data_IF_535082480474
#
_entry.id   IF_535082480474
#
_cell.length_a   1.000
_cell.length_b   1.000
_cell.length_c   1.000
_cell.angle_alpha   90.00
_cell.angle_beta   90.00
_cell.angle_gamma   90.00
#
_symmetry.space_group_name_H-M   'P 1'
#
loop_
_entity.id
_entity.type
_entity.pdbx_description
1 polymer ?
#
# COMPACT_ATOMS: atom_id res chain seq x y z
N UNK A 1 8.98 -14.03 -13.28
CA UNK A 1 7.50 -12.78 -13.11
C UNK A 1 7.93 -11.53 -13.05
N UNK A 2 7.19 -11.25 -14.27
CA UNK A 2 7.16 -9.53 -13.99
C UNK A 2 6.12 -9.05 -12.52
N UNK A 3 6.86 -8.06 -11.56
CA UNK A 3 6.29 -8.35 -10.28
C UNK A 3 5.66 -6.51 -10.06
N UNK A 4 4.55 -6.02 -10.02
CA UNK A 4 4.74 -5.03 -9.55
C UNK A 4 4.14 -4.64 -8.04
N UNK A 5 5.30 -4.10 -6.90
CA UNK A 5 4.73 -3.94 -5.82
C UNK A 5 4.48 -2.50 -5.35
N UNK A 6 3.46 -2.23 -4.60
CA UNK A 6 3.09 -0.80 -4.09
C UNK A 6 3.59 -0.91 -2.42
N UNK A 7 4.52 0.23 -1.58
CA UNK A 7 4.47 0.26 -0.62
C UNK A 7 4.98 1.34 0.05
N UNK A 8 5.15 2.16 0.91
CA UNK A 8 4.72 3.22 1.66
C UNK A 8 3.26 3.31 2.10
N UNK A 9 2.98 5.13 2.38
CA UNK A 9 1.98 5.59 2.46
C UNK A 9 1.66 6.33 1.29
N UNK A 10 0.83 7.05 1.16
CA UNK A 10 -0.21 8.45 0.82
C UNK A 10 -0.40 9.28 1.44
N UNK A 11 -0.12 10.46 1.19
CA UNK A 11 0.21 12.37 1.61
C UNK A 11 -1.14 12.81 1.33
N UNK A 12 -2.21 13.06 2.46
CA UNK A 12 -3.11 14.16 1.71
C UNK A 12 -2.80 15.70 2.20
N UNK A 13 -2.29 16.81 1.67
CA UNK A 13 -1.80 17.96 2.21
C UNK A 13 -2.80 18.49 2.75
N UNK A 14 -2.62 19.27 3.57
CA UNK A 14 -3.33 20.61 4.55
C UNK A 14 -2.98 21.42 3.96
N UNK A 15 -1.76 21.46 4.35
CA UNK A 15 -1.23 23.11 3.58
C UNK A 15 0.33 22.77 3.09
N UNK A 16 0.91 23.81 2.52
CA UNK A 16 2.24 24.12 2.15
C UNK A 16 3.44 22.89 2.87
N UNK A 17 3.60 22.82 4.10
CA UNK A 17 4.27 22.29 5.22
C UNK A 17 3.62 21.03 5.58
N UNK A 18 2.93 20.79 6.10
CA UNK A 18 1.84 20.06 7.10
C UNK A 18 1.06 18.79 5.77
N UNK A 19 0.89 17.66 6.46
CA UNK A 19 0.16 17.04 5.66
C UNK A 19 -0.96 15.57 6.35
N UNK A 20 -1.63 14.94 6.23
CA UNK A 20 -1.85 13.48 7.13
C UNK A 20 -1.74 12.52 6.35
N UNK A 21 -1.20 11.57 6.88
CA UNK A 21 -0.59 10.38 6.40
C UNK A 21 -1.16 9.56 7.48
N UNK A 22 -0.79 8.04 6.93
CA UNK A 22 -0.44 6.87 7.45
C UNK A 22 1.02 6.92 7.93
N UNK A 23 1.11 6.29 8.96
CA UNK A 23 2.31 6.06 9.71
C UNK A 23 3.36 5.36 9.42
N UNK A 24 3.15 4.08 8.23
CA UNK A 24 3.54 3.08 7.71
C UNK A 24 4.54 3.93 6.57
N UNK A 25 5.98 3.11 6.65
CA UNK A 25 6.94 4.05 5.94
C UNK A 25 7.22 2.47 4.72
N UNK A 26 6.34 1.29 4.65
CA UNK A 26 6.47 0.65 3.49
C UNK A 26 7.49 -0.58 3.75
N UNK A 27 8.30 -0.47 5.02
CA UNK A 27 9.18 -1.55 4.94
C UNK A 27 8.61 -3.12 4.80
N UNK A 28 7.24 -3.51 4.69
CA UNK A 28 6.96 -4.95 4.35
C UNK A 28 7.11 -4.82 2.98
N UNK A 29 6.40 -4.00 2.18
CA UNK A 29 6.22 -3.92 0.69
C UNK A 29 7.82 -4.22 -0.23
N UNK A 30 8.70 -3.45 0.51
CA UNK A 30 9.98 -3.42 0.47
C UNK A 30 10.94 -4.39 0.41
N UNK A 31 10.20 -4.91 1.44
CA UNK A 31 10.98 -6.74 1.79
C UNK A 31 10.56 -7.72 0.94
N UNK A 32 8.81 -7.87 0.39
CA UNK A 32 8.96 -7.97 -0.22
C UNK A 32 9.43 -8.37 -2.26
N UNK A 33 9.60 -6.74 -2.40
CA UNK A 33 9.83 -6.82 -3.62
C UNK A 33 11.64 -6.76 -3.85
N UNK A 34 12.46 -6.75 -2.53
CA UNK A 34 13.35 -7.47 -2.35
C UNK A 34 13.53 -8.74 -2.38
N UNK A 35 12.54 -9.85 -1.80
CA UNK A 35 13.10 -11.11 -1.79
C UNK A 35 12.32 -11.76 -3.41
N UNK A 36 11.64 -10.65 -3.66
CA UNK A 36 11.22 -11.82 -5.24
C UNK A 36 12.17 -11.23 -6.23
N UNK A 37 12.70 -10.08 -6.17
CA UNK A 37 14.29 -9.56 -7.02
C UNK A 37 15.22 -11.09 -6.77
N UNK A 38 15.67 -11.40 -5.25
CA UNK A 38 16.51 -12.23 -5.16
C UNK A 38 15.83 -13.77 -5.99
N UNK A 39 14.81 -13.73 -6.18
CA UNK A 39 14.45 -15.29 -6.58
C UNK A 39 14.51 -15.26 -7.97
N UNK A 40 15.02 -13.89 -8.52
CA UNK A 40 14.95 -14.09 -10.40
C UNK A 40 13.57 -13.19 -10.32
N UNK A 41 12.91 -12.57 -10.14
CA UNK A 41 11.89 -11.55 -10.60
C UNK A 41 11.74 -10.61 -10.68
N UNK A 42 11.46 -10.00 -12.61
CA UNK A 42 11.47 -8.22 -12.55
C UNK A 42 10.44 -7.79 -12.01
N UNK A 43 11.45 -6.71 -11.04
CA UNK A 43 9.92 -5.77 -10.21
C UNK A 43 10.60 -4.91 -10.28
N UNK A 44 9.32 -3.91 -10.36
CA UNK A 44 9.07 -2.64 -10.11
C UNK A 44 7.87 -2.24 -8.82
N UNK A 45 8.89 -1.20 -8.25
CA UNK A 45 8.41 -1.54 -6.59
C UNK A 45 7.77 0.87 -7.08
N UNK A 46 6.41 0.76 -6.44
CA UNK A 46 5.98 2.31 -6.56
C UNK A 46 6.44 2.72 -5.21
N UNK A 47 7.34 2.86 -4.32
CA UNK A 47 7.50 3.34 -2.79
C UNK A 47 7.30 5.34 -2.86
N UNK A 48 6.52 5.55 -1.54
CA UNK A 48 6.53 6.81 -0.77
C UNK A 48 7.61 6.98 -0.10
N UNK A 49 8.81 6.01 0.42
CA UNK A 49 9.79 6.45 1.17
C UNK A 49 11.44 5.13 0.35
N UNK A 50 11.78 5.64 -0.59
CA UNK A 50 12.61 5.17 -1.33
C UNK A 50 13.99 4.73 -0.58
N UNK A 51 14.38 5.39 1.11
CA UNK A 51 15.19 5.75 2.10
C UNK A 51 14.82 4.27 2.47
N UNK A 52 13.69 3.85 2.90
CA UNK A 52 13.98 2.54 3.42
C UNK A 52 14.59 1.26 2.55
N UNK A 53 14.53 1.49 1.26
CA UNK A 53 15.75 0.40 0.77
C UNK A 53 17.26 0.65 1.01
N UNK A 54 17.62 1.60 1.29
CA UNK A 54 18.78 1.78 2.38
C UNK A 54 18.96 1.14 3.40
N UNK A 55 17.96 1.48 4.23
CA UNK A 55 18.03 1.50 6.21
C UNK A 55 17.90 -0.02 6.19
N UNK A 56 17.12 -0.82 5.20
CA UNK A 56 17.18 -2.30 5.38
C UNK A 56 18.53 -3.22 5.43
N UNK A 57 19.44 -3.51 6.33
CA UNK A 57 20.37 -4.12 6.28
C UNK A 57 20.21 -5.15 5.05
N UNK A 58 19.08 -6.10 4.93
CA UNK A 58 18.53 -7.52 3.89
C UNK A 58 18.63 -7.04 2.74
N UNK A 59 18.10 -5.67 2.56
CA UNK A 59 17.70 -5.21 1.20
C UNK A 59 19.23 -4.56 0.83
N UNK A 60 20.28 -5.26 0.08
CA UNK A 60 20.95 -4.12 -0.82
C UNK A 60 20.94 -3.53 -1.37
N UNK A 61 20.97 -2.42 -1.87
CA UNK A 61 21.19 -1.51 -2.84
C UNK A 61 20.75 -2.62 -4.57
N UNK A 62 19.57 -2.76 -5.15
CA UNK A 62 19.47 -3.63 -6.31
C UNK A 62 19.45 -2.79 -7.46
N UNK A 63 20.44 -2.69 -8.07
CA UNK A 63 20.90 -2.52 -9.15
C UNK A 63 21.15 -3.38 -10.56
N UNK A 64 20.11 -3.56 -11.71
CA UNK A 64 20.49 -3.71 -12.67
C UNK A 64 19.54 -3.95 -13.43
N UNK A 65 19.17 -4.92 -14.56
CA UNK A 65 18.31 -5.07 -15.47
C UNK A 65 17.18 -5.87 -14.51
N UNK A 66 15.97 -5.40 -14.56
CA UNK A 66 14.83 -6.16 -13.87
C UNK A 66 14.54 -5.68 -12.75
N UNK A 67 15.07 -4.44 -11.86
CA UNK A 67 14.61 -3.26 -10.75
C UNK A 67 14.66 -2.33 -11.15
N UNK A 68 13.36 -2.09 -10.93
CA UNK A 68 13.11 -0.56 -11.28
C UNK A 68 12.09 -0.04 -10.28
N UNK A 69 12.30 1.30 -9.51
CA UNK A 69 11.77 1.87 -8.33
C UNK A 69 11.41 3.81 -8.83
N UNK A 70 10.00 3.66 -8.61
CA UNK A 70 9.39 4.65 -8.82
C UNK A 70 8.48 5.50 -7.36
N UNK A 71 9.18 6.58 -7.30
CA UNK A 71 8.70 7.26 -6.40
C UNK A 71 7.23 8.09 -6.53
N UNK A 72 6.31 8.17 -4.96
CA UNK A 72 5.08 8.67 -5.26
C UNK A 72 5.01 9.29 -3.71
N UNK A 73 3.81 10.40 -3.54
CA UNK A 73 3.65 11.33 -2.06
C UNK A 73 2.57 10.88 -1.86
N UNK A 74 1.68 11.49 -2.90
CA UNK A 74 0.50 11.31 -2.42
C UNK A 74 -0.73 10.89 -3.26
N UNK A 75 -2.06 10.48 -2.80
CA UNK A 75 -3.05 9.58 -3.86
C UNK A 75 -2.69 9.87 -5.07
N UNK A 76 -3.03 10.92 -5.77
CA UNK A 76 -2.87 11.34 -7.26
C UNK A 76 -1.98 10.55 -8.22
N UNK A 77 -0.75 11.18 -7.20
CA UNK A 77 0.72 10.59 -7.75
C UNK A 77 0.85 8.73 -8.03
N UNK A 78 0.54 8.24 -6.68
CA UNK A 78 0.29 6.53 -6.89
C UNK A 78 -1.00 6.39 -8.09
N UNK A 79 -1.69 6.81 -8.21
CA UNK A 79 -3.13 6.64 -8.99
C UNK A 79 -2.45 6.93 -10.47
N UNK A 80 -1.60 8.18 -10.52
CA UNK A 80 -0.99 8.51 -12.05
C UNK A 80 -0.02 7.36 -12.36
N UNK A 81 0.64 6.89 -11.79
CA UNK A 81 1.77 5.73 -11.79
C UNK A 81 0.99 4.47 -12.15
N UNK A 82 0.00 3.98 -11.40
CA UNK A 82 -0.92 2.76 -11.09
C UNK A 82 -1.58 2.58 -12.80
N UNK A 83 -2.48 4.20 -13.16
CA UNK A 83 -2.87 3.56 -14.36
C UNK A 83 -2.51 4.18 -15.54
N UNK A 84 -0.89 4.55 -15.29
CA UNK A 84 -0.07 4.04 -16.14
C UNK A 84 0.65 2.78 -16.84
N UNK A 85 0.74 2.00 -15.46
CA UNK A 85 1.76 1.23 -15.50
C UNK A 85 0.75 -0.27 -16.04
N UNK A 86 -0.26 -0.49 -15.11
CA UNK A 86 -1.25 -1.15 -15.07
C UNK A 86 -1.90 -2.13 -16.51
N UNK A 87 -2.48 -1.15 -17.65
CA UNK A 87 -3.16 -1.39 -18.34
C UNK A 87 -2.24 -1.74 -19.68
N UNK A 88 -1.50 -2.16 -19.82
CA UNK A 88 -0.80 -2.52 -20.78
C UNK A 88 -0.50 -4.24 -21.14
N UNK A 89 -0.67 -5.06 -19.98
CA UNK A 89 -0.51 -5.94 -19.36
C UNK A 89 1.15 -6.74 -19.13
N UNK A 90 1.72 -5.73 -18.43
CA UNK A 90 2.92 -5.68 -18.21
C UNK A 90 3.46 -6.38 -17.04
N UNK A 91 2.46 -6.81 -16.05
CA UNK A 91 3.04 -7.21 -14.88
C UNK A 91 2.03 -8.86 -15.39
N UNK A 92 2.81 -9.81 -14.13
CA UNK A 92 1.59 -11.34 -13.89
C UNK A 92 1.35 -10.93 -12.58
N UNK A 93 1.93 -9.98 -11.59
CA UNK A 93 1.51 -10.25 -9.93
C UNK A 93 1.67 -8.33 -9.82
N UNK A 94 0.42 -8.28 -9.09
CA UNK A 94 0.21 -7.22 -8.19
C UNK A 94 0.11 -7.20 -6.40
N UNK A 95 1.32 -6.45 -6.28
CA UNK A 95 1.47 -7.01 -4.80
C UNK A 95 1.02 -5.37 -4.06
N UNK A 96 -0.27 -4.91 -4.49
CA UNK A 96 -0.81 -3.59 -3.56
C UNK A 96 -0.65 -3.66 -2.05
N UNK A 97 0.47 -3.30 -1.74
CA UNK A 97 0.79 -3.49 0.12
C UNK A 97 0.85 -1.39 0.70
N UNK A 98 1.29 -0.50 -0.14
CA UNK A 98 0.68 0.94 0.02
C UNK A 98 -0.58 1.16 0.82
N UNK A 99 0.05 2.04 2.32
CA UNK A 99 -0.90 2.02 3.20
C UNK A 99 -1.68 3.77 2.52
N UNK A 100 -2.54 3.30 1.78
CA UNK A 100 -3.25 4.54 0.59
C UNK A 100 -4.31 5.45 1.89
N UNK A 101 -4.40 6.30 2.19
CA UNK A 101 -5.48 7.21 2.91
C UNK A 101 -7.09 7.19 2.09
N UNK A 102 -7.74 6.53 3.14
CA UNK A 102 -8.95 6.78 2.65
C UNK A 102 -9.79 7.60 2.51
N UNK A 103 -9.27 9.09 3.11
CA UNK A 103 -10.30 10.27 3.08
C UNK A 103 -9.04 11.12 2.51
N UNK A 104 -9.30 11.97 1.77
CA UNK A 104 -7.92 13.32 1.75
C UNK A 104 -8.47 14.30 2.21
N UNK A 105 -7.68 15.74 2.07
CA UNK A 105 -8.23 17.21 3.26
C UNK A 105 -9.01 17.81 2.16
N UNK A 106 -10.55 18.34 2.14
CA UNK A 106 -11.19 18.58 0.88
C UNK A 106 -11.37 20.19 1.33
N UNK A 107 -10.98 20.63 2.39
CA UNK A 107 -10.79 22.60 3.12
C UNK A 107 -10.33 21.89 4.75
N UNK A 108 -10.51 23.22 4.59
CA UNK A 108 -10.00 24.05 6.10
C UNK A 108 -10.53 25.20 6.77
N UNK A 109 -10.54 25.37 7.72
CA UNK A 109 -11.76 26.22 8.74
C UNK A 109 -11.25 26.14 9.73
N UNK A 110 -12.10 27.59 10.16
CA UNK A 110 -11.51 28.10 11.35
C UNK A 110 -13.07 27.80 12.42
N UNK A 111 -13.25 28.24 13.06
CA UNK A 111 -13.75 27.66 14.06
C UNK A 111 -15.42 28.31 13.68
N UNK A 112 -15.04 29.52 13.17
CA UNK A 112 -16.18 30.42 12.27
C UNK A 112 -17.06 29.87 11.07
N UNK A 113 -16.28 28.77 10.37
CA UNK A 113 -16.06 28.34 9.32
C UNK A 113 -16.40 28.84 8.21
N UNK A 114 -15.13 29.88 8.65
CA UNK A 114 -13.99 30.68 7.56
C UNK A 114 -13.05 29.58 7.13
N UNK A 115 -13.02 29.40 5.65
CA UNK A 115 -11.88 29.25 4.67
C UNK A 115 -10.67 29.59 4.84
N UNK A 116 -9.78 28.73 5.08
CA UNK A 116 -8.34 29.23 5.04
C UNK A 116 -7.48 28.10 4.80
N UNK A 117 -7.70 27.63 3.42
CA UNK A 117 -7.40 26.97 2.75
C UNK A 117 -6.16 27.32 2.06
N UNK A 118 -6.40 28.71 1.55
CA UNK A 118 -5.20 29.04 1.16
C UNK A 118 -3.61 29.83 1.97
N UNK A 119 -2.76 28.76 0.80
CA UNK A 119 -1.58 28.83 1.62
C UNK A 119 -1.13 27.97 2.63
N UNK A 120 -0.31 28.76 3.53
CA UNK A 120 0.12 28.25 4.59
C UNK A 120 -0.67 28.96 6.29
N UNK A 121 -1.31 27.81 6.54
CA UNK A 121 -2.16 28.22 7.68
C UNK A 121 -1.08 28.37 9.05
N UNK A 122 -1.56 29.82 9.37
CA UNK A 122 -1.25 30.61 10.27
C UNK A 122 -1.60 30.18 11.88
N UNK A 123 -0.42 29.76 12.57
CA UNK A 123 -0.67 29.81 13.89
C UNK A 123 -1.40 30.21 15.11
N UNK A 124 -1.85 31.45 14.58
CA UNK A 124 -2.55 32.56 15.57
C UNK A 124 -4.30 31.85 15.65
N UNK A 125 -4.90 31.30 14.70
CA UNK A 125 -5.95 30.67 14.63
C UNK A 125 -6.06 29.28 16.12
N UNK A 126 -7.24 29.80 17.13
CA UNK A 126 -7.21 28.89 18.07
C UNK A 126 -7.64 27.59 18.14
N UNK A 127 -8.50 27.61 16.45
CA UNK A 127 -8.79 26.00 16.57
C UNK A 127 -8.90 26.21 14.92
N UNK A 128 -8.86 24.57 14.48
CA UNK A 128 -9.30 24.78 13.04
C UNK A 128 -9.70 23.35 12.75
N UNK A 129 -10.43 23.58 11.77
CA UNK A 129 -11.41 21.86 10.98
C UNK A 129 -10.91 22.00 10.11
N UNK A 130 -10.62 20.64 9.39
CA UNK A 130 -10.39 19.53 8.26
C UNK A 130 -11.28 19.48 8.33
N UNK A 131 -12.02 19.56 6.63
CA UNK A 131 -12.76 18.79 6.25
C UNK A 131 -12.64 17.49 5.51
N UNK A 132 -12.42 16.59 5.85
CA UNK A 132 -12.22 15.07 4.82
C UNK A 132 -13.15 14.57 4.20
N UNK A 133 -12.93 14.34 3.08
CA UNK A 133 -13.98 13.56 1.75
C UNK A 133 -12.87 12.00 1.52
N UNK A 134 -13.93 10.95 1.21
CA UNK A 134 -13.41 9.81 1.29
C UNK A 134 -12.93 9.69 -0.37
N UNK A 135 -11.83 8.90 -0.79
CA UNK A 135 -11.02 8.62 -2.00
C UNK A 135 -11.34 7.35 -2.29
N UNK A 136 -11.31 7.40 -3.72
CA UNK A 136 -11.56 6.16 -4.29
C UNK A 136 -10.62 5.14 -3.95
N UNK A 137 -11.30 3.59 -3.87
CA UNK A 137 -10.20 2.51 -3.24
C UNK A 137 -9.45 2.45 -4.44
N UNK A 138 -7.74 2.44 -4.93
CA UNK A 138 -6.82 1.92 -5.62
C UNK A 138 -6.76 0.90 -5.88
N UNK A 139 -6.87 -0.15 -4.92
CA UNK A 139 -6.80 -1.60 -5.19
C UNK A 139 -8.17 -2.40 -5.63
N UNK A 140 -9.65 -1.24 -5.83
CA UNK A 140 -10.83 -1.84 -6.48
C UNK A 140 -10.90 -1.25 -7.94
N UNK A 141 -10.00 -0.48 -8.00
CA UNK A 141 -9.56 -0.03 -9.57
C UNK A 141 -8.81 -0.98 -10.58
N UNK A 142 -7.80 -1.96 -10.08
CA UNK A 142 -6.66 -2.65 -10.50
C UNK A 142 -7.61 -3.60 -11.30
N UNK A 143 -8.65 -4.18 -10.69
CA UNK A 143 -9.71 -5.08 -11.89
C UNK A 143 -10.62 -4.43 -12.91
N UNK A 144 -11.09 -3.17 -11.62
CA UNK A 144 -12.23 -2.40 -12.76
C UNK A 144 -11.91 -1.53 -14.03
N UNK A 145 -11.04 -0.73 -13.79
CA UNK A 145 -10.81 0.38 -14.59
C UNK A 145 -9.69 0.39 -15.13
N UNK A 146 -8.27 -0.09 -14.72
CA UNK A 146 -7.10 -0.98 -15.42
C UNK A 146 -7.37 -2.54 -15.81
N UNK A 147 -8.09 -3.00 -15.26
CA UNK A 147 -8.64 -4.64 -16.50
C UNK A 147 -7.80 -5.71 -16.09
N UNK A 148 -6.85 -5.31 -15.56
CA UNK A 148 -5.36 -6.18 -14.73
C UNK A 148 -6.36 -8.22 -14.70
N UNK A 149 -5.29 -9.22 -14.94
CA UNK A 149 -5.71 -10.14 -15.31
C UNK A 149 -4.95 -10.86 -14.65
N UNK A 150 -3.96 -10.47 -14.00
CA UNK A 150 -3.01 -11.54 -13.56
C UNK A 150 -3.24 -11.57 -11.78
N UNK A 151 -2.42 -12.07 -10.92
CA UNK A 151 -2.50 -12.21 -9.59
C UNK A 151 -2.33 -11.11 -8.54
N UNK A 152 -3.32 -10.99 -7.65
CA UNK A 152 -3.53 -9.37 -7.20
C UNK A 152 -3.77 -9.99 -5.57
N UNK A 153 -2.28 -9.47 -5.36
CA UNK A 153 -2.76 -9.47 -3.82
C UNK A 153 -2.97 -8.17 -3.11
N UNK A 154 -3.68 -7.86 -1.98
CA UNK A 154 -4.10 -7.45 -1.33
C UNK A 154 -3.87 -7.56 0.02
N UNK A 155 -3.84 -6.35 0.76
CA UNK A 155 -3.43 -6.05 2.15
C UNK A 155 -4.44 -5.34 3.05
N UNK A 156 -4.95 -6.00 4.29
CA UNK A 156 -5.55 -5.72 4.99
C UNK A 156 -4.93 -5.49 6.95
N UNK A 157 -5.09 -4.76 7.03
CA UNK A 157 -4.65 -3.97 8.68
C UNK A 157 -5.95 -3.97 9.48
N UNK A 158 -5.86 -4.53 10.81
CA UNK A 158 -7.13 -4.10 11.43
C UNK A 158 -6.27 -3.75 12.81
N UNK A 159 -7.39 -3.24 13.72
CA UNK A 159 -7.31 -2.69 15.23
C UNK A 159 -8.09 -3.30 16.03
N UNK A 160 -7.37 -4.01 17.38
CA UNK A 160 -8.32 -4.09 18.24
C UNK A 160 -9.62 -5.08 18.16
N UNK A 161 -9.15 -6.23 16.78
CA UNK A 161 -10.51 -7.61 16.31
C UNK A 161 -9.20 -8.60 16.91
N UNK A 162 -10.02 -9.93 17.06
CA UNK A 162 -9.54 -11.21 17.11
C UNK A 162 -8.73 -12.00 16.04
N UNK A 163 -8.21 -12.81 15.61
CA UNK A 163 -7.86 -13.31 14.51
C UNK A 163 -8.61 -13.90 13.92
N UNK A 164 -10.19 -14.83 14.49
CA UNK A 164 -10.92 -14.93 13.85
C UNK A 164 -11.78 -13.88 13.07
N UNK A 165 -11.77 -12.42 13.90
CA UNK A 165 -12.88 -11.66 13.25
C UNK A 165 -11.90 -11.10 11.74
N UNK A 166 -10.63 -10.74 11.99
CA UNK A 166 -9.64 -10.49 11.30
C UNK A 166 -9.96 -11.12 9.97
N UNK A 167 -9.96 -12.53 10.28
CA UNK A 167 -9.59 -13.26 8.77
C UNK A 167 -10.93 -13.35 8.47
N UNK A 168 -12.27 -12.92 9.15
CA UNK A 168 -13.71 -12.67 8.20
C UNK A 168 -13.69 -11.71 7.60
N UNK A 169 -12.94 -10.06 7.99
CA UNK A 169 -12.81 -8.98 7.63
C UNK A 169 -12.18 -9.04 6.16
N UNK A 170 -10.94 -9.76 6.32
CA UNK A 170 -9.90 -10.11 5.32
C UNK A 170 -10.28 -10.31 3.92
N UNK A 171 -11.38 -12.09 4.01
CA UNK A 171 -12.00 -12.82 3.39
C UNK A 171 -12.68 -11.84 2.12
N UNK A 172 -13.85 -10.82 3.18
CA UNK A 172 -15.03 -10.54 2.64
C UNK A 172 -14.07 -8.86 1.85
N UNK A 173 -13.01 -8.60 2.21
CA UNK A 173 -12.50 -7.28 2.13
C UNK A 173 -11.45 -8.21 0.63
N UNK A 174 -10.86 -9.54 0.32
CA UNK A 174 -10.33 -9.59 -0.98
C UNK A 174 -11.22 -10.26 -1.56
N UNK A 175 -12.55 -11.37 -1.75
CA UNK A 175 -13.47 -11.18 -2.54
C UNK A 175 -13.99 -9.75 -3.07
N UNK A 176 -14.73 -8.70 -2.22
CA UNK A 176 -15.30 -7.44 -3.02
C UNK A 176 -14.13 -6.74 -3.93
N UNK A 177 -12.87 -6.86 -3.66
CA UNK A 177 -11.20 -6.18 -4.50
C UNK A 177 -11.43 -7.43 -5.98
N UNK A 178 -11.65 -8.34 -6.08
CA UNK A 178 -11.37 -9.31 -6.63
C UNK A 178 -10.04 -10.48 -6.53
N UNK A 179 -9.62 -10.17 -5.58
CA UNK A 179 -7.48 -10.07 -5.00
C UNK A 179 -7.92 -11.66 -5.02
N UNK A 180 -6.65 -12.14 -5.29
CA UNK A 180 -6.43 -13.68 -5.27
C UNK A 180 -5.72 -14.47 -4.16
N UNK A 181 -5.03 -13.20 -3.44
CA UNK A 181 -4.69 -13.75 -2.19
C UNK A 181 -4.84 -12.37 -1.21
N UNK A 182 -4.78 -12.86 0.07
CA UNK A 182 -5.24 -11.40 1.13
C UNK A 182 -3.99 -11.66 2.27
N UNK A 183 -2.83 -10.64 2.44
CA UNK A 183 -2.46 -10.10 3.68
C UNK A 183 -2.90 -9.94 4.45
N UNK A 184 -2.79 -10.47 6.00
CA UNK A 184 -3.91 -10.03 6.96
C UNK A 184 -3.23 -9.85 8.17
N UNK A 185 -3.24 -8.91 8.82
CA UNK A 185 -3.10 -8.39 10.24
C UNK A 185 -3.43 -7.69 11.03
N UNK A 186 -3.33 -7.68 12.52
CA UNK A 186 -3.86 -6.89 13.40
C UNK A 186 -2.56 -5.94 13.99
N UNK A 187 -2.57 -4.61 14.00
CA UNK A 187 -1.96 -3.20 14.81
C UNK A 187 -0.98 -4.17 15.87
N UNK A 188 -1.74 -4.66 16.56
CA UNK A 188 -1.21 -5.47 18.18
C UNK A 188 -0.70 -6.97 18.16
N UNK A 189 -0.78 -7.40 17.04
CA UNK A 189 -0.16 -8.51 16.47
C UNK A 189 0.81 -8.41 15.26
N UNK A 190 1.66 -6.94 15.49
CA UNK A 190 2.51 -6.88 14.31
C UNK A 190 3.44 -7.52 13.83
N UNK A 191 3.66 -8.68 15.06
CA UNK A 191 4.84 -10.05 14.39
C UNK A 191 4.38 -10.44 13.85
N UNK A 192 2.97 -11.17 13.20
CA UNK A 192 2.29 -11.98 12.50
C UNK A 192 1.84 -11.28 11.53
N UNK A 193 1.59 -12.12 10.14
CA UNK A 193 0.36 -12.02 9.44
C UNK A 193 0.11 -13.04 8.86
N UNK A 194 -1.75 -13.29 8.36
CA UNK A 194 -2.05 -14.67 7.58
C UNK A 194 -2.08 -13.83 6.17
N UNK A 195 -1.51 -15.33 5.51
CA UNK A 195 -1.44 -15.22 4.42
C UNK A 195 -2.53 -16.38 3.46
N UNK A 196 -3.16 -15.90 2.28
CA UNK A 196 -4.11 -17.00 2.38
C UNK A 196 -5.36 -16.56 1.09
N UNK A 197 -6.11 -17.56 0.62
CA UNK A 197 -7.06 -17.56 -0.03
C UNK A 197 -8.32 -18.05 0.87
N UNK A 198 -9.69 -18.03 1.37
CA UNK A 198 -10.39 -19.04 2.02
C UNK A 198 -9.73 -20.03 3.15
N UNK A 199 -8.41 -20.12 3.00
CA UNK A 199 -7.51 -21.15 3.90
C UNK A 199 -6.22 -20.18 4.04
N UNK A 200 -6.10 -19.46 5.32
CA UNK A 200 -4.84 -18.40 5.72
C UNK A 200 -4.20 -19.86 6.47
N UNK A 201 -2.89 -19.38 6.43
CA UNK A 201 -1.68 -19.64 7.37
C UNK A 201 -1.29 -18.48 8.25
N UNK A 202 -0.82 -18.68 9.25
CA UNK A 202 -0.16 -17.90 10.19
C UNK A 202 1.33 -18.02 9.61
N UNK A 203 1.90 -16.33 8.96
CA UNK A 203 3.63 -16.64 8.96
C UNK A 203 4.21 -15.27 9.91
N UNK A 204 5.26 -15.34 10.22
CA UNK A 204 6.34 -14.36 11.03
C UNK A 204 6.50 -13.22 9.66
N UNK A 205 6.24 -12.19 10.55
CA UNK A 205 6.80 -11.16 9.86
C UNK A 205 7.75 -11.05 9.34
N UNK A 206 8.70 -11.77 9.45
CA UNK A 206 10.27 -11.96 8.77
C UNK A 206 10.59 -12.97 7.89
N UNK A 207 9.52 -13.88 7.57
CA UNK A 207 9.24 -14.93 6.63
C UNK A 207 8.12 -14.74 5.75
N UNK A 208 7.48 -13.78 5.62
CA UNK A 208 6.36 -13.29 5.22
C UNK A 208 7.44 -12.84 4.00
N UNK A 209 7.92 -12.29 3.42
CA UNK A 209 8.32 -11.96 2.15
C UNK A 209 8.45 -13.00 1.18
N UNK A 210 9.42 -14.13 1.86
CA UNK A 210 9.58 -15.81 1.37
C UNK A 210 8.49 -16.16 1.00
N UNK A 211 8.11 -16.23 2.02
CA UNK A 211 6.53 -17.07 2.20
C UNK A 211 5.63 -16.65 0.42
N UNK A 212 5.32 -15.21 0.87
CA UNK A 212 4.59 -14.83 -0.24
C UNK A 212 4.72 -15.13 -1.52
N UNK A 213 6.15 -14.70 -1.78
CA UNK A 213 6.77 -14.53 -3.42
C UNK A 213 6.66 -16.35 -3.68
N UNK A 214 7.13 -17.89 -2.61
CA UNK A 214 6.80 -18.65 -2.76
C UNK A 214 5.75 -19.15 -2.91
N UNK A 215 4.26 -18.87 -2.43
CA UNK A 215 2.94 -18.71 -3.51
C UNK A 215 3.10 -18.49 -4.35
N UNK A 216 3.46 -16.95 -4.81
CA UNK A 216 2.87 -16.80 -6.09
C UNK A 216 3.55 -17.55 -7.09
N UNK A 217 4.88 -18.37 -6.61
CA UNK A 217 5.15 -19.02 -7.77
C UNK A 217 4.64 -20.36 -7.80
N UNK A 218 3.75 -20.70 -6.85
CA UNK A 218 3.03 -21.74 -6.43
C UNK A 218 1.50 -22.23 -7.56
N UNK A 219 1.17 -20.99 -7.86
CA UNK A 219 -0.58 -20.28 -8.52
C UNK A 219 -0.09 -20.41 -9.75
N UNK A 220 0.88 -20.46 -10.36
CA UNK A 220 1.32 -20.54 -11.83
C UNK A 220 0.77 -22.12 -12.66
#
# INVERSE_FOLDING_TARGET
MKILVTAGNTQSPVDRVRCITNIFTGKTGARIAAAAFDRGHAVTLFTSHSEVLEAIPTIRPRQGPGWTVKTYRTYDELAALMSTAIPGGAFDTIVHAAAVNDYEVAGIFTADRIDVSAGKIKGSHPEIWLKLVPTPKLVDRIRTDWGFRGTLVKFKLEVGVSDEELLKIAEVSRIHSGADLMVANTLDGYEWAFVGAKNYVRVSREDLPAELVQRLESIR
#
